data_IF_480932281685
#
_entry.id   IF_480932281685
#
_cell.length_a   1.000
_cell.length_b   1.000
_cell.length_c   1.000
_cell.angle_alpha   90.00
_cell.angle_beta   90.00
_cell.angle_gamma   90.00
#
_symmetry.space_group_name_H-M   'P 1'
#
loop_
_entity.id
_entity.type
_entity.pdbx_description
1 polymer ?
#
# COMPACT_ATOMS: atom_id res chain seq x y z
N UNK A 1 25.91 71.38 -45.07
CA UNK A 1 24.76 70.65 -43.99
C UNK A 1 25.35 69.82 -43.05
N UNK A 2 26.57 70.12 -41.89
CA UNK A 2 26.35 70.65 -40.91
C UNK A 2 24.86 69.96 -40.19
N UNK A 3 25.52 69.37 -39.12
CA UNK A 3 25.97 69.66 -38.25
C UNK A 3 26.53 68.61 -36.84
N UNK A 4 27.57 68.82 -36.28
CA UNK A 4 28.21 67.52 -35.16
C UNK A 4 27.51 68.65 -33.85
N UNK A 5 27.67 67.94 -32.92
CA UNK A 5 27.97 67.81 -31.25
C UNK A 5 27.34 67.30 -30.62
N UNK A 6 28.23 65.98 -29.60
CA UNK A 6 29.43 66.29 -28.49
C UNK A 6 29.13 67.00 -27.52
N UNK A 7 29.54 65.95 -26.56
CA UNK A 7 30.01 66.44 -24.80
C UNK A 7 29.43 65.49 -24.06
N UNK A 8 30.08 64.65 -23.63
CA UNK A 8 31.48 64.61 -22.61
C UNK A 8 30.42 65.06 -20.90
N UNK A 9 30.74 63.62 -19.95
CA UNK A 9 31.12 64.01 -18.52
C UNK A 9 30.18 65.02 -17.55
N UNK A 10 29.67 64.22 -16.66
CA UNK A 10 30.32 64.32 -14.73
C UNK A 10 30.17 62.67 -14.51
N UNK A 11 31.15 62.99 -13.76
CA UNK A 11 31.51 61.49 -12.55
C UNK A 11 31.01 61.94 -11.08
N UNK A 12 30.13 60.48 -10.75
CA UNK A 12 29.81 60.93 -9.23
C UNK A 12 30.12 59.21 -8.67
N UNK A 13 31.31 59.45 -7.33
CA UNK A 13 31.53 58.25 -6.61
C UNK A 13 31.32 58.83 -5.37
N UNK A 14 30.61 57.97 -4.90
CA UNK A 14 31.03 58.29 -3.39
C UNK A 14 30.25 56.88 -2.91
N UNK A 15 30.63 55.34 -2.44
CA UNK A 15 31.49 55.12 -1.41
C UNK A 15 30.50 55.19 -0.10
N UNK A 16 30.13 53.91 0.26
CA UNK A 16 30.28 53.28 1.67
C UNK A 16 30.05 51.95 1.98
N UNK A 17 31.58 51.61 2.41
CA UNK A 17 31.61 50.17 3.02
C UNK A 17 30.77 49.30 3.91
N UNK A 18 31.31 47.92 3.63
CA UNK A 18 30.97 47.02 4.50
C UNK A 18 30.68 46.98 5.66
N UNK A 19 29.86 45.72 6.60
CA UNK A 19 30.17 44.81 6.84
C UNK A 19 28.62 43.58 6.89
N UNK A 20 28.91 42.47 6.33
CA UNK A 20 28.08 41.66 6.51
C UNK A 20 28.30 39.90 6.37
N UNK A 21 29.04 39.16 6.28
CA UNK A 21 29.43 38.24 5.24
C UNK A 21 28.50 36.60 6.71
N UNK A 22 28.36 35.57 5.89
CA UNK A 22 28.13 34.47 6.75
C UNK A 22 26.56 34.00 7.06
N UNK A 23 25.78 32.93 6.91
CA UNK A 23 26.27 31.43 6.54
C UNK A 23 24.89 31.03 5.90
N UNK A 24 24.68 29.74 5.44
CA UNK A 24 23.78 29.06 4.66
C UNK A 24 22.43 28.50 5.91
N UNK A 25 21.61 28.73 5.00
CA UNK A 25 20.44 28.25 6.16
C UNK A 25 20.04 26.67 5.82
N UNK A 26 20.56 26.12 6.85
CA UNK A 26 20.50 24.00 6.36
C UNK A 26 19.80 23.81 8.29
N UNK A 27 18.70 23.33 7.57
CA UNK A 27 18.02 22.24 8.72
C UNK A 27 17.45 22.85 10.08
N UNK A 28 16.35 23.70 10.16
CA UNK A 28 15.90 24.34 11.44
C UNK A 28 14.41 24.47 11.17
N UNK A 29 14.10 23.36 10.58
CA UNK A 29 11.92 23.16 11.01
C UNK A 29 11.74 21.73 11.54
N UNK A 30 12.59 20.45 11.62
CA UNK A 30 11.51 19.41 12.21
C UNK A 30 12.29 19.43 13.52
N UNK A 31 12.78 20.01 14.47
CA UNK A 31 13.46 19.89 16.01
C UNK A 31 12.46 20.71 17.04
N UNK A 32 11.75 21.22 16.63
CA UNK A 32 10.70 22.03 17.45
C UNK A 32 9.18 21.03 17.70
N UNK A 33 9.03 20.84 16.69
CA UNK A 33 7.54 19.72 16.68
C UNK A 33 7.60 18.62 17.49
N UNK A 34 9.17 17.95 17.72
CA UNK A 34 9.32 16.62 18.76
C UNK A 34 9.54 16.97 20.24
N UNK A 35 9.76 18.01 20.42
CA UNK A 35 10.06 18.65 21.98
C UNK A 35 8.83 19.21 22.80
N UNK A 36 7.65 19.48 22.16
CA UNK A 36 6.55 20.17 22.90
C UNK A 36 5.95 18.78 22.91
N UNK A 37 5.97 17.39 22.12
CA UNK A 37 4.92 16.06 22.13
C UNK A 37 5.54 15.76 23.34
N UNK A 38 6.82 15.29 23.59
CA UNK A 38 7.41 14.67 24.12
C UNK A 38 7.28 15.00 25.95
N UNK A 39 7.49 16.62 26.03
CA UNK A 39 6.67 17.23 27.56
C UNK A 39 5.69 16.89 27.68
N UNK A 40 4.79 16.84 26.94
CA UNK A 40 2.95 16.87 27.06
C UNK A 40 2.95 15.16 27.94
N UNK A 41 3.51 14.20 27.06
CA UNK A 41 3.28 12.54 27.48
C UNK A 41 4.33 12.71 29.14
N UNK A 42 5.46 13.09 29.32
CA UNK A 42 6.10 12.94 30.21
C UNK A 42 5.37 13.64 31.78
N UNK A 43 4.74 14.82 31.40
CA UNK A 43 4.51 15.96 32.30
C UNK A 43 2.30 15.41 33.14
N UNK A 44 1.91 14.35 31.60
CA UNK A 44 0.42 14.06 32.13
C UNK A 44 0.40 12.64 32.18
N UNK A 45 0.95 11.89 31.79
CA UNK A 45 0.83 10.15 31.82
C UNK A 45 1.88 9.93 33.02
N UNK A 46 3.48 9.99 32.72
CA UNK A 46 4.50 9.42 33.73
C UNK A 46 4.54 9.91 35.28
N UNK A 47 4.23 11.27 34.95
CA UNK A 47 4.31 12.04 36.16
C UNK A 47 3.24 11.39 37.49
N UNK A 48 1.84 11.10 37.08
CA UNK A 48 1.30 10.90 38.21
C UNK A 48 1.43 8.95 39.22
N UNK A 49 1.70 7.99 37.56
CA UNK A 49 2.30 6.91 37.90
C UNK A 49 3.33 6.83 38.88
N UNK A 50 4.40 7.84 39.04
CA UNK A 50 5.76 7.68 39.59
C UNK A 50 5.36 8.38 41.17
N UNK A 51 4.48 9.66 41.11
CA UNK A 51 3.91 10.04 42.23
C UNK A 51 2.91 9.00 43.22
N UNK A 52 2.27 8.07 42.17
CA UNK A 52 1.47 6.53 42.83
C UNK A 52 2.17 5.82 43.25
N UNK A 53 3.04 5.55 42.63
CA UNK A 53 4.36 4.23 43.14
C UNK A 53 5.11 4.55 44.18
N UNK A 54 5.75 6.03 44.09
CA UNK A 54 6.36 6.53 45.47
C UNK A 54 5.79 6.83 46.87
N UNK A 55 4.44 7.24 46.52
CA UNK A 55 3.42 7.20 47.91
C UNK A 55 3.31 6.10 48.08
N UNK A 56 3.35 4.91 47.11
CA UNK A 56 2.63 3.35 47.85
C UNK A 56 4.03 3.15 48.62
N UNK A 57 5.13 3.21 47.93
CA UNK A 57 6.79 2.46 47.96
C UNK A 57 7.16 3.50 50.31
N UNK A 58 6.84 5.21 50.08
CA UNK A 58 6.75 5.56 51.25
C UNK A 58 6.09 5.06 52.22
N UNK A 59 4.54 4.76 51.75
CA UNK A 59 3.90 4.63 53.19
C UNK A 59 4.30 3.20 52.96
N UNK A 60 4.40 2.04 52.17
CA UNK A 60 5.06 0.32 52.72
C UNK A 60 5.92 1.05 53.77
N UNK A 61 6.93 1.69 53.44
CA UNK A 61 8.36 2.08 54.04
C UNK A 61 7.87 2.85 55.72
N UNK A 62 6.73 3.18 55.54
CA UNK A 62 6.68 3.55 56.78
C UNK A 62 5.47 3.06 57.69
N UNK A 63 5.18 1.96 57.02
CA UNK A 63 3.99 0.84 57.74
C UNK A 63 5.22 0.23 58.37
N UNK A 64 6.46 -0.32 57.85
CA UNK A 64 7.39 -0.98 58.55
C UNK A 64 8.06 -0.97 59.27
N UNK A 65 8.10 0.65 59.24
CA UNK A 65 9.02 1.12 60.57
C UNK A 65 7.94 1.31 61.69
N UNK A 66 6.73 1.48 61.86
CA UNK A 66 5.95 1.63 63.03
C UNK A 66 5.72 0.42 63.35
N UNK A 67 5.22 -0.56 62.57
CA UNK A 67 4.33 -2.23 63.07
C UNK A 67 5.56 -3.03 62.58
N UNK A 68 6.81 -3.00 63.36
CA UNK A 68 7.86 -4.38 62.63
C UNK A 68 7.38 -5.73 63.21
N UNK A 69 6.73 -5.64 63.92
CA UNK A 69 6.31 -7.51 64.80
C UNK A 69 5.00 -8.08 63.96
N UNK A 70 4.52 -6.94 63.10
CA UNK A 70 3.13 -7.52 62.26
C UNK A 70 3.96 -7.95 60.54
N UNK A 71 4.99 -7.45 60.07
CA UNK A 71 5.63 -7.56 59.22
C UNK A 71 6.61 -8.28 58.90
N UNK A 72 6.84 -9.07 59.69
CA UNK A 72 7.32 -10.53 60.03
C UNK A 72 6.26 -11.80 60.03
N UNK A 73 5.35 -11.44 60.30
CA UNK A 73 4.08 -13.05 60.64
C UNK A 73 3.47 -13.19 59.39
N UNK A 74 3.47 -12.22 58.78
CA UNK A 74 2.87 -12.06 57.02
C UNK A 74 3.56 -12.61 55.89
N UNK A 75 4.90 -12.31 55.91
CA UNK A 75 5.93 -12.52 55.09
C UNK A 75 6.05 -14.67 55.64
N UNK A 76 5.95 -14.94 56.87
CA UNK A 76 6.46 -16.20 57.33
C UNK A 76 5.46 -17.21 56.39
N UNK A 77 4.05 -16.00 56.42
CA UNK A 77 2.70 -17.11 55.86
C UNK A 77 2.77 -16.94 54.53
N UNK A 78 3.65 -16.45 53.68
CA UNK A 78 3.65 -16.30 52.36
C UNK A 78 5.00 -17.12 52.13
N UNK A 79 5.97 -17.50 52.31
CA UNK A 79 7.14 -17.98 52.48
C UNK A 79 6.75 -19.52 52.98
N UNK A 80 5.67 -20.04 53.40
CA UNK A 80 5.03 -21.90 53.53
C UNK A 80 4.57 -22.10 52.36
N UNK A 81 3.81 -21.52 51.80
CA UNK A 81 2.70 -21.49 50.62
C UNK A 81 3.32 -21.97 49.33
N UNK A 82 5.21 -21.73 49.28
CA UNK A 82 5.97 -22.06 48.23
C UNK A 82 6.68 -23.27 47.95
N UNK A 83 6.35 -23.90 49.27
CA UNK A 83 7.42 -25.00 49.62
C UNK A 83 6.72 -26.43 49.64
N UNK A 84 5.20 -26.12 49.20
CA UNK A 84 4.09 -27.48 49.40
C UNK A 84 3.34 -27.72 47.69
N UNK A 85 4.22 -28.00 46.71
CA UNK A 85 4.13 -28.18 45.77
C UNK A 85 5.39 -28.96 44.84
N UNK A 86 5.90 -29.87 45.32
CA UNK A 86 7.13 -30.86 44.74
C UNK A 86 5.93 -32.15 44.18
N UNK A 87 5.60 -32.69 43.37
CA UNK A 87 5.45 -34.30 43.41
C UNK A 87 6.69 -34.63 42.88
N UNK A 88 6.77 -35.80 43.94
CA UNK A 88 8.09 -36.69 43.49
C UNK A 88 7.58 -37.12 41.81
N UNK A 89 8.81 -37.10 41.73
CA UNK A 89 9.01 -38.12 40.07
C UNK A 89 8.92 -39.35 39.96
N UNK A 90 7.75 -40.09 39.22
CA UNK A 90 7.77 -41.91 39.20
C UNK A 90 6.38 -42.19 38.61
N UNK A 91 5.96 -41.42 37.20
CA UNK A 91 5.12 -41.89 35.82
C UNK A 91 5.81 -41.49 34.73
N UNK A 92 6.40 -42.99 34.01
CA UNK A 92 7.04 -42.67 32.84
C UNK A 92 7.45 -42.00 32.10
N UNK A 93 8.90 -42.51 31.61
CA UNK A 93 9.17 -42.15 29.85
C UNK A 93 7.96 -41.84 29.03
N UNK A 94 6.95 -41.32 29.03
CA UNK A 94 7.33 -40.42 27.40
C UNK A 94 7.92 -39.75 27.25
N UNK A 95 8.61 -39.49 26.38
CA UNK A 95 9.38 -38.66 25.30
C UNK A 95 8.02 -38.26 24.95
N UNK A 96 7.61 -37.03 25.33
CA UNK A 96 6.58 -36.07 24.80
C UNK A 96 7.11 -36.03 23.29
N UNK A 97 6.97 -36.26 22.32
CA UNK A 97 7.82 -35.74 20.75
C UNK A 97 7.77 -33.88 21.23
N UNK A 98 9.13 -33.62 21.02
CA UNK A 98 9.08 -32.07 20.80
C UNK A 98 7.72 -31.50 20.27
N UNK A 99 7.43 -30.46 20.93
CA UNK A 99 5.95 -30.05 20.10
C UNK A 99 6.50 -29.36 19.11
N UNK A 100 6.27 -29.85 17.89
CA UNK A 100 6.81 -28.43 16.83
C UNK A 100 5.68 -27.22 16.81
N UNK A 101 5.98 -26.16 17.19
CA UNK A 101 5.09 -25.01 17.95
C UNK A 101 4.56 -25.24 16.58
N UNK A 102 3.16 -25.32 16.56
CA UNK A 102 2.45 -25.20 14.86
C UNK A 102 3.02 -23.69 14.40
N UNK A 103 3.32 -23.36 12.64
CA UNK A 103 3.95 -22.47 12.35
C UNK A 103 2.55 -21.77 12.24
N UNK A 104 1.55 -21.76 12.53
CA UNK A 104 -0.05 -20.50 12.85
C UNK A 104 0.01 -20.16 13.76
N UNK A 105 0.29 -21.06 14.70
CA UNK A 105 -0.04 -20.64 16.03
C UNK A 105 1.51 -19.70 16.08
N UNK A 106 2.81 -19.57 15.29
CA UNK A 106 3.81 -19.16 15.68
C UNK A 106 3.16 -17.56 15.37
N UNK A 107 2.56 -17.82 13.77
CA UNK A 107 2.28 -16.71 12.80
C UNK A 107 1.19 -15.73 14.27
N UNK A 108 0.03 -16.65 14.36
CA UNK A 108 -0.94 -15.39 15.50
C UNK A 108 -0.24 -15.26 16.66
N UNK A 109 0.52 -15.71 17.48
CA UNK A 109 1.31 -15.68 18.48
C UNK A 109 2.25 -14.21 17.99
N UNK A 110 3.34 -14.23 17.43
CA UNK A 110 3.52 -13.11 16.72
C UNK A 110 2.81 -11.50 16.12
N UNK A 111 1.86 -11.69 16.04
CA UNK A 111 0.30 -10.70 15.71
C UNK A 111 0.73 -10.26 14.25
N UNK A 112 1.65 -11.14 13.55
CA UNK A 112 2.21 -10.86 11.88
C UNK A 112 2.22 -11.66 11.14
N UNK A 113 1.54 -11.82 9.89
CA UNK A 113 2.29 -12.74 8.71
C UNK A 113 3.12 -11.86 7.80
N UNK A 114 4.58 -12.38 8.33
CA UNK A 114 6.09 -11.68 7.60
C UNK A 114 6.15 -12.80 6.30
N UNK A 115 6.15 -12.21 5.36
CA UNK A 115 6.64 -13.05 3.77
C UNK A 115 7.27 -12.25 2.89
N UNK A 116 8.30 -12.88 3.06
CA UNK A 116 9.64 -12.47 1.52
C UNK A 116 9.43 -12.72 0.40
N UNK A 117 9.58 -11.83 -0.15
CA UNK A 117 9.28 -11.80 -1.97
C UNK A 117 10.63 -11.39 -2.26
N UNK A 118 10.39 -11.21 -3.64
CA UNK A 118 11.78 -10.11 -4.87
C UNK A 118 11.05 -9.70 -5.41
N UNK A 119 11.32 -8.36 -6.41
CA UNK A 119 10.64 -7.45 -7.60
C UNK A 119 10.00 -8.81 -8.22
N UNK A 120 8.94 -8.16 -8.58
CA UNK A 120 7.87 -9.36 -9.54
C UNK A 120 6.41 -8.38 -9.51
N UNK A 121 6.60 -8.56 -10.90
CA UNK A 121 4.71 -7.75 -10.65
C UNK A 121 3.69 -8.59 -11.01
N UNK A 122 3.81 -9.93 -11.08
CA UNK A 122 3.01 -10.35 -11.02
C UNK A 122 2.25 -10.74 -9.30
N UNK A 123 3.55 -10.06 -8.40
CA UNK A 123 3.64 -10.55 -6.78
C UNK A 123 3.30 -9.04 -6.54
N UNK A 124 3.82 -8.17 -6.54
CA UNK A 124 3.47 -6.54 -6.06
C UNK A 124 4.44 -5.51 -7.33
N UNK A 125 3.76 -4.52 -6.82
CA UNK A 125 3.89 -3.30 -7.04
C UNK A 125 3.79 -2.09 -6.21
N UNK A 126 4.84 -2.07 -6.00
CA UNK A 126 5.29 -0.90 -4.69
C UNK A 126 5.83 0.55 -5.19
N UNK A 127 4.94 1.02 -5.94
CA UNK A 127 5.66 2.49 -6.96
C UNK A 127 4.81 3.66 -5.82
N UNK A 128 5.95 4.66 -5.50
CA UNK A 128 5.35 5.73 -5.05
C UNK A 128 4.59 5.76 -3.86
N UNK A 129 3.99 4.60 -2.95
CA UNK A 129 3.49 4.53 -1.85
C UNK A 129 1.79 3.90 -2.14
N UNK A 130 1.49 3.72 -3.77
CA UNK A 130 0.58 2.69 -3.65
C UNK A 130 1.11 1.01 -3.76
N UNK A 131 0.94 0.54 -2.77
CA UNK A 131 1.08 -1.34 -2.84
C UNK A 131 -0.36 -1.95 -3.34
N UNK A 132 -0.10 -2.56 -4.35
CA UNK A 132 -0.99 -3.78 -4.42
C UNK A 132 -0.38 -4.62 -5.94
N UNK A 133 -0.86 -6.08 -6.19
CA UNK A 133 -0.66 -6.71 -6.45
C UNK A 133 -1.04 -7.81 -7.04
N UNK A 134 -0.94 -9.01 -7.49
CA UNK A 134 -2.08 -10.45 -7.61
C UNK A 134 -1.67 -11.07 -6.20
N UNK A 135 0.13 -11.38 -6.37
CA UNK A 135 0.19 -12.39 -5.48
C UNK A 135 0.36 -11.62 -3.55
N UNK A 136 0.11 -10.07 -4.04
CA UNK A 136 0.32 -9.02 -2.66
C UNK A 136 -1.22 -9.56 -1.80
N UNK A 137 -2.24 -9.33 -3.10
CA UNK A 137 -3.64 -9.09 -2.53
C UNK A 137 -3.73 -10.87 -2.13
N UNK A 138 -3.22 -11.43 -2.70
CA UNK A 138 -3.52 -13.36 -2.09
C UNK A 138 -3.01 -13.51 -0.62
N UNK A 139 -1.57 -12.71 -0.37
CA UNK A 139 -1.07 -12.72 0.99
C UNK A 139 -1.77 -12.37 1.61
N UNK A 140 -2.39 -10.89 1.49
CA UNK A 140 -3.45 -9.98 2.22
C UNK A 140 -4.44 -10.85 2.45
N UNK A 141 -5.02 -11.51 1.78
CA UNK A 141 -6.96 -12.37 2.18
C UNK A 141 -6.02 -13.58 2.93
N UNK A 142 -4.91 -14.37 3.22
CA UNK A 142 -4.36 -15.75 3.79
C UNK A 142 -3.88 -14.71 5.19
N UNK A 143 -3.49 -13.26 5.38
CA UNK A 143 -3.18 -13.02 6.53
C UNK A 143 -4.35 -12.34 7.56
N UNK A 144 -5.21 -11.79 6.53
CA UNK A 144 -6.54 -11.50 7.07
C UNK A 144 -7.47 -12.82 7.63
N UNK A 145 -7.41 -13.51 7.23
CA UNK A 145 -8.21 -15.13 7.65
C UNK A 145 -7.28 -15.59 8.45
N UNK A 146 -5.97 -15.80 8.83
CA UNK A 146 -5.03 -15.53 10.08
C UNK A 146 -5.36 -14.45 11.25
N UNK A 147 -6.40 -13.73 11.14
CA UNK A 147 -6.69 -12.58 11.78
C UNK A 147 -5.54 -11.55 12.11
N UNK A 148 -4.28 -11.48 11.49
CA UNK A 148 -2.64 -10.84 11.36
C UNK A 148 -2.59 -9.88 10.36
N UNK A 149 -2.03 -8.39 10.74
CA UNK A 149 -1.43 -7.82 9.43
C UNK A 149 -0.51 -8.39 8.38
N UNK A 150 -0.39 -8.02 7.62
CA UNK A 150 0.90 -8.47 6.46
C UNK A 150 1.65 -7.71 6.75
N UNK A 151 3.29 -8.29 6.83
CA UNK A 151 4.48 -7.15 6.14
C UNK A 151 4.96 -8.21 5.22
N UNK A 152 4.64 -7.73 4.00
CA UNK A 152 5.35 -7.92 2.71
C UNK A 152 6.84 -7.56 2.68
N UNK A 153 7.79 -8.21 2.34
CA UNK A 153 9.61 -8.26 2.58
C UNK A 153 9.88 -8.26 1.65
N UNK A 154 10.60 -7.08 0.64
CA UNK A 154 11.54 -7.36 -0.55
C UNK A 154 13.06 -7.47 -0.31
N UNK A 155 13.22 -8.90 -0.77
CA UNK A 155 14.61 -9.26 -0.56
C UNK A 155 15.12 -8.63 -2.12
N UNK A 156 16.44 -8.61 -2.96
CA UNK A 156 17.27 -8.20 -3.87
C UNK A 156 17.26 -9.86 -4.78
N UNK A 157 17.03 -11.52 -4.42
CA UNK A 157 17.05 -12.59 -5.48
C UNK A 157 16.48 -13.60 -4.47
N UNK A 158 15.78 -14.68 -5.37
CA UNK A 158 15.01 -15.60 -4.43
C UNK A 158 15.80 -16.26 -3.09
N UNK A 159 17.31 -16.56 -3.25
CA UNK A 159 17.89 -17.06 -2.73
C UNK A 159 17.87 -16.28 -1.07
N UNK A 160 18.34 -15.51 -0.94
CA UNK A 160 17.56 -14.26 0.20
C UNK A 160 16.33 -14.27 0.54
N UNK A 161 15.43 -14.22 -0.02
CA UNK A 161 14.15 -14.56 0.62
C UNK A 161 14.02 -15.81 1.30
N UNK A 162 15.06 -16.82 0.24
CA UNK A 162 14.07 -18.73 0.76
C UNK A 162 14.99 -18.64 2.20
N UNK A 163 16.58 -17.90 2.17
CA UNK A 163 16.94 -17.73 3.81
C UNK A 163 16.42 -17.38 4.47
N UNK A 164 15.65 -16.22 4.28
CA UNK A 164 15.09 -15.22 5.53
C UNK A 164 13.99 -16.32 5.88
N UNK A 165 13.01 -17.18 5.48
CA UNK A 165 12.34 -18.30 5.24
C UNK A 165 12.93 -19.53 6.37
N UNK A 166 13.93 -19.98 5.73
CA UNK A 166 14.90 -20.95 6.49
C UNK A 166 15.38 -20.88 7.83
N UNK A 167 15.56 -19.02 8.03
CA UNK A 167 16.07 -18.71 9.45
C UNK A 167 14.94 -18.20 10.31
N UNK A 168 13.50 -18.67 9.64
CA UNK A 168 12.61 -17.61 10.69
C UNK A 168 12.39 -16.15 10.89
N UNK A 169 13.25 -15.34 9.74
CA UNK A 169 13.24 -13.63 10.18
C UNK A 169 11.58 -13.52 8.82
N UNK A 170 11.61 -15.01 7.84
CA UNK A 170 9.95 -14.50 7.46
C UNK A 170 9.28 -16.04 7.73
N UNK A 171 7.91 -15.76 7.86
CA UNK A 171 7.62 -17.22 7.89
C UNK A 171 7.16 -17.71 6.20
N UNK A 172 7.15 -16.96 5.71
CA UNK A 172 7.25 -17.95 4.37
C UNK A 172 7.55 -17.01 3.11
N UNK A 173 7.99 -17.15 2.10
CA UNK A 173 8.09 -16.93 0.80
C UNK A 173 7.39 -16.85 -0.36
N UNK A 174 6.78 -15.78 -0.98
CA UNK A 174 6.01 -15.27 -2.32
C UNK A 174 6.85 -15.45 -3.44
N UNK A 175 7.16 -16.71 -4.61
CA UNK A 175 8.09 -16.28 -5.10
C UNK A 175 7.42 -16.91 -7.13
N UNK A 176 8.33 -16.60 -7.86
CA UNK A 176 8.15 -17.60 -8.92
C UNK A 176 8.46 -18.78 -9.06
N UNK A 177 8.54 -19.40 -9.86
CA UNK A 177 9.33 -20.72 -10.47
C UNK A 177 9.80 -21.17 -9.16
N UNK A 178 9.24 -21.47 -7.92
CA UNK A 178 9.86 -21.73 -6.33
C UNK A 178 10.33 -23.62 -6.41
N UNK A 179 9.52 -23.97 -7.51
CA UNK A 179 10.27 -25.94 -7.95
C UNK A 179 11.60 -25.45 -8.39
N UNK A 180 11.92 -24.49 -9.47
CA UNK A 180 13.52 -24.93 -9.90
C UNK A 180 14.44 -24.21 -8.79
N UNK A 181 14.36 -23.13 -8.14
CA UNK A 181 14.54 -22.84 -6.99
C UNK A 181 15.35 -23.92 -5.91
N UNK A 182 14.54 -24.95 -5.10
CA UNK A 182 14.98 -25.82 -4.13
C UNK A 182 15.90 -26.79 -4.14
N UNK A 183 16.52 -26.82 -5.15
CA UNK A 183 17.35 -28.09 -5.81
C UNK A 183 18.67 -28.47 -4.73
N UNK A 184 18.47 -27.77 -3.57
CA UNK A 184 19.43 -28.71 -2.26
C UNK A 184 18.87 -28.07 -0.64
N UNK A 185 17.41 -27.82 -0.70
CA UNK A 185 16.46 -27.42 0.29
C UNK A 185 15.38 -28.36 0.86
N UNK A 186 16.37 -29.41 1.45
CA UNK A 186 15.09 -30.30 1.82
C UNK A 186 14.07 -30.20 3.10
N UNK A 187 14.16 -28.82 3.39
CA UNK A 187 13.44 -28.60 4.71
C UNK A 187 12.25 -27.43 4.23
N UNK A 188 12.37 -27.38 3.06
CA UNK A 188 10.81 -26.41 2.65
C UNK A 188 9.74 -27.23 1.24
N UNK A 189 8.84 -26.43 1.87
CA UNK A 189 7.62 -26.71 1.19
C UNK A 189 6.99 -25.92 0.18
N UNK A 190 6.56 -26.52 -1.00
CA UNK A 190 6.15 -25.39 -2.16
C UNK A 190 4.67 -25.58 -2.05
N UNK A 191 3.63 -24.38 -1.82
CA UNK A 191 2.40 -24.39 -1.80
C UNK A 191 2.10 -23.34 -3.19
N UNK A 192 1.79 -23.96 -4.75
CA UNK A 192 1.14 -23.20 -5.80
C UNK A 192 -0.33 -22.39 -5.66
N UNK A 193 -0.03 -21.23 -5.67
CA UNK A 193 -1.46 -20.30 -5.78
C UNK A 193 -2.15 -20.55 -6.29
N UNK A 194 -1.85 -21.70 -7.77
CA UNK A 194 -3.08 -21.73 -8.68
C UNK A 194 -3.27 -23.53 -7.93
N UNK A 195 -4.96 -24.25 -7.85
CA UNK A 195 -4.98 -25.26 -7.50
C UNK A 195 -5.41 -26.17 -8.67
N UNK A 196 -5.43 -25.48 -9.66
CA UNK A 196 -6.01 -26.61 -11.23
C UNK A 196 -5.20 -25.60 -12.15
N UNK A 197 -5.35 -26.60 -13.41
CA UNK A 197 -4.91 -26.21 -14.45
C UNK A 197 -6.01 -24.80 -15.04
N UNK A 198 -7.43 -24.81 -14.61
CA UNK A 198 -7.86 -23.98 -15.10
C UNK A 198 -7.56 -22.63 -14.16
N UNK A 199 -7.38 -22.83 -13.52
CA UNK A 199 -6.68 -21.29 -12.49
C UNK A 199 -5.54 -20.96 -13.32
N UNK A 200 -4.49 -21.59 -13.62
CA UNK A 200 -3.13 -21.63 -14.20
C UNK A 200 -3.33 -20.85 -15.53
N UNK A 201 -4.57 -21.15 -16.44
CA UNK A 201 -5.15 -20.98 -18.28
C UNK A 201 -5.42 -19.58 -17.39
N UNK A 202 -6.17 -19.02 -16.36
CA UNK A 202 -6.85 -17.72 -15.96
C UNK A 202 -5.74 -16.79 -15.95
N UNK A 203 -5.09 -17.21 -14.82
CA UNK A 203 -3.27 -16.47 -14.23
C UNK A 203 -2.83 -16.19 -15.97
N UNK A 204 -2.28 -16.79 -16.50
CA UNK A 204 -1.70 -16.66 -17.72
C UNK A 204 -2.34 -15.95 -18.70
N UNK A 205 -3.36 -16.28 -18.67
CA UNK A 205 -4.45 -15.16 -19.82
C UNK A 205 -4.55 -13.64 -19.23
N UNK A 206 -4.85 -13.55 -17.85
CA UNK A 206 -4.66 -12.39 -17.24
C UNK A 206 -3.17 -11.42 -17.42
N UNK A 207 -2.49 -12.44 -17.89
CA UNK A 207 -0.69 -12.16 -17.51
C UNK A 207 -0.04 -11.96 -16.20
N UNK A 208 -0.54 -12.66 -15.55
CA UNK A 208 -0.07 -13.49 -14.32
C UNK A 208 0.89 -14.48 -14.40
N UNK A 209 1.90 -14.55 -13.40
CA UNK A 209 3.02 -15.50 -13.64
C UNK A 209 1.88 -16.91 -12.90
N UNK A 210 1.80 -17.61 -13.86
CA UNK A 210 0.97 -18.94 -12.96
C UNK A 210 1.86 -20.08 -12.11
N UNK A 211 3.00 -19.72 -12.40
CA UNK A 211 4.28 -20.30 -11.42
C UNK A 211 3.88 -19.89 -10.05
N UNK A 212 3.34 -18.76 -9.37
CA UNK A 212 3.48 -17.96 -8.13
C UNK A 212 3.15 -19.39 -7.18
N UNK A 213 3.96 -19.25 -6.18
CA UNK A 213 3.28 -20.42 -5.47
C UNK A 213 4.67 -19.63 -3.83
N UNK A 214 3.63 -20.21 -2.72
CA UNK A 214 4.24 -19.98 -1.95
C UNK A 214 5.59 -21.29 -1.58
N UNK A 215 6.15 -20.40 -0.44
CA UNK A 215 6.88 -21.55 0.31
C UNK A 215 7.32 -21.44 1.59
N UNK A 216 7.14 -22.56 2.24
CA UNK A 216 7.45 -22.42 4.18
C UNK A 216 8.01 -23.84 4.34
N UNK A 217 8.70 -23.38 5.57
CA UNK A 217 9.17 -24.60 6.02
C UNK A 217 8.63 -25.68 6.15
N UNK A 218 9.06 -26.23 6.16
CA UNK A 218 8.75 -28.42 6.35
C UNK A 218 7.74 -28.33 7.41
N UNK A 219 7.41 -27.27 8.69
CA UNK A 219 6.25 -27.31 9.40
C UNK A 219 4.98 -27.41 8.71
N UNK A 220 4.85 -28.86 8.85
CA UNK A 220 3.72 -29.62 7.96
C UNK A 220 2.29 -28.65 7.88
N UNK A 221 1.79 -27.76 9.48
CA UNK A 221 0.56 -27.21 9.72
C UNK A 221 0.11 -26.10 9.05
N UNK A 222 1.39 -24.90 8.63
CA UNK A 222 1.59 -24.05 7.73
C UNK A 222 1.53 -23.85 6.47
N UNK A 223 2.04 -25.33 5.70
CA UNK A 223 1.72 -25.63 5.01
C UNK A 223 0.25 -26.16 4.22
N UNK A 224 -0.30 -27.11 5.26
CA UNK A 224 -1.68 -27.75 5.18
C UNK A 224 -2.49 -26.83 5.21
N UNK A 225 -2.52 -25.86 6.00
CA UNK A 225 -3.35 -24.47 6.14
C UNK A 225 -3.38 -23.54 5.18
N UNK A 226 -2.74 -23.46 4.55
CA UNK A 226 -2.32 -22.42 3.13
C UNK A 226 -2.98 -23.04 2.55
N UNK A 227 -2.63 -24.37 1.84
CA UNK A 227 -2.96 -24.66 1.04
C UNK A 227 -4.83 -25.42 1.09
N UNK A 228 -4.81 -25.61 2.38
CA UNK A 228 -6.70 -25.28 2.64
C UNK A 228 -7.12 -24.09 1.94
N UNK A 229 -6.39 -23.04 2.28
CA UNK A 229 -6.73 -21.76 2.31
C UNK A 229 -7.14 -21.36 0.93
N UNK A 230 -6.13 -21.61 0.21
CA UNK A 230 -5.90 -21.33 -1.25
C UNK A 230 -6.80 -22.37 -1.96
N UNK A 231 -7.02 -23.54 -1.89
CA UNK A 231 -8.02 -24.24 -2.76
C UNK A 231 -9.16 -24.79 -1.84
N UNK A 232 -9.68 -24.13 -1.20
CA UNK A 232 -10.94 -23.64 -0.82
C UNK A 232 -11.97 -23.47 -2.18
N UNK A 233 -13.42 -23.58 -2.12
CA UNK A 233 -14.20 -23.65 -3.49
C UNK A 233 -14.12 -22.13 -3.33
N UNK A 234 -14.92 -21.32 -2.09
CA UNK A 234 -15.32 -20.05 -1.63
C UNK A 234 -13.66 -19.19 -2.31
N UNK A 235 -12.30 -19.23 -1.68
CA UNK A 235 -11.32 -18.39 -1.76
C UNK A 235 -10.78 -18.58 -3.53
N UNK A 236 -11.45 -19.87 -4.14
CA UNK A 236 -11.10 -19.94 -5.73
C UNK A 236 -12.31 -19.03 -6.49
N UNK A 237 -13.14 -18.95 -6.05
CA UNK A 237 -14.07 -18.15 -7.11
C UNK A 237 -13.45 -16.43 -6.66
N UNK A 238 -13.17 -16.04 -5.77
CA UNK A 238 -12.06 -14.63 -5.22
C UNK A 238 -11.09 -14.61 -5.80
N UNK A 239 -10.21 -15.64 -6.13
CA UNK A 239 -8.75 -15.51 -6.57
C UNK A 239 -9.24 -15.17 -8.38
N UNK A 240 -10.40 -16.05 -8.74
CA UNK A 240 -10.61 -15.48 -10.20
C UNK A 240 -11.08 -14.18 -10.13
N UNK A 241 -11.55 -13.28 -9.46
CA UNK A 241 -12.19 -12.19 -9.02
C UNK A 241 -10.88 -10.88 -9.10
N UNK A 242 -9.55 -11.82 -8.51
CA UNK A 242 -8.88 -10.96 -8.26
C UNK A 242 -7.56 -11.38 -9.67
N UNK A 243 -7.67 -12.35 -9.80
CA UNK A 243 -6.99 -12.35 -10.96
C UNK A 243 -7.76 -11.11 -12.47
N UNK A 244 -8.93 -11.04 -12.41
CA UNK A 244 -9.60 -10.12 -13.51
C UNK A 244 -9.39 -8.90 -13.40
N UNK A 245 -9.30 -8.23 -11.62
CA UNK A 245 -8.54 -7.19 -11.57
C UNK A 245 -7.51 -6.76 -11.71
N UNK A 246 -6.51 -7.74 -11.67
CA UNK A 246 -5.35 -7.83 -12.21
C UNK A 246 -4.53 -7.90 -13.43
N UNK A 247 -5.89 -8.35 -14.20
CA UNK A 247 -4.93 -8.28 -15.74
C UNK A 247 -4.55 -7.12 -16.16
N UNK A 248 -3.20 -7.47 -16.60
CA UNK A 248 -2.14 -6.53 -17.40
C UNK A 248 -2.31 -6.87 -18.99
N UNK A 249 -3.22 -7.49 -19.36
CA UNK A 249 -2.72 -7.51 -21.15
C UNK A 249 -3.52 -6.56 -21.46
N UNK A 250 -4.52 -5.64 -21.00
CA UNK A 250 -5.08 -4.86 -21.77
C UNK A 250 -4.18 -4.01 -22.90
N UNK A 251 -2.79 -4.19 -22.75
CA UNK A 251 -2.11 -3.24 -23.97
C UNK A 251 -1.11 -3.93 -24.22
N UNK A 252 -1.45 -5.41 -24.01
CA UNK A 252 -1.05 -6.34 -25.21
C UNK A 252 -1.88 -6.63 -26.56
N UNK A 253 -2.95 -5.96 -26.56
CA UNK A 253 -3.77 -5.57 -27.60
C UNK A 253 -3.28 -4.42 -28.70
N UNK A 254 -3.23 -4.62 -29.73
CA UNK A 254 -2.05 -3.67 -30.73
C UNK A 254 -3.43 -2.06 -31.19
N UNK A 255 -4.36 -1.85 -31.18
CA UNK A 255 -5.53 -1.30 -30.85
C UNK A 255 -4.94 -0.61 -29.77
N UNK A 256 -5.17 -0.85 -28.66
CA UNK A 256 -5.09 -0.11 -26.80
C UNK A 256 -3.75 0.30 -26.43
N UNK A 257 -2.51 -0.42 -27.11
CA UNK A 257 -1.22 -0.17 -27.42
C UNK A 257 -1.32 1.44 -28.24
N UNK A 258 -1.52 1.61 -29.21
CA UNK A 258 -1.58 2.40 -29.98
C UNK A 258 -2.04 3.68 -29.80
N UNK A 259 -3.39 3.79 -29.28
CA UNK A 259 -4.21 4.66 -28.58
C UNK A 259 -3.88 5.12 -27.13
N UNK A 260 -3.00 4.40 -26.68
CA UNK A 260 -2.13 4.64 -25.58
C UNK A 260 -1.01 5.33 -25.60
N UNK A 261 -0.14 4.68 -26.22
CA UNK A 261 0.78 5.72 -26.80
C UNK A 261 0.67 6.58 -27.78
N UNK A 262 -0.32 7.01 -28.44
CA UNK A 262 -0.68 7.78 -29.14
C UNK A 262 -1.44 9.31 -27.89
N UNK A 263 -1.57 8.79 -26.90
CA UNK A 263 -2.28 9.83 -25.84
C UNK A 263 -0.87 9.95 -24.83
N UNK A 264 0.46 9.02 -24.56
CA UNK A 264 1.33 9.62 -24.14
C UNK A 264 2.80 9.93 -25.04
N UNK A 265 2.14 10.36 -25.78
CA UNK A 265 2.67 11.54 -26.34
C UNK A 265 2.52 12.68 -26.69
N UNK A 266 1.48 13.26 -26.56
CA UNK A 266 0.53 14.35 -26.15
C UNK A 266 0.65 14.72 -24.47
N UNK A 267 1.10 13.52 -23.49
CA UNK A 267 1.06 14.16 -22.02
C UNK A 267 1.98 15.68 -21.89
N UNK A 268 3.11 15.57 -22.35
CA UNK A 268 4.02 17.00 -21.83
C UNK A 268 2.80 18.18 -22.06
N UNK A 269 2.05 17.84 -22.82
CA UNK A 269 1.68 19.39 -23.01
C UNK A 269 0.40 19.40 -22.11
N UNK A 270 0.31 18.71 -20.83
CA UNK A 270 -0.64 18.19 -19.50
C UNK A 270 -0.36 18.51 -18.32
N UNK A 271 1.22 17.91 -18.81
CA UNK A 271 1.91 17.74 -17.61
C UNK A 271 2.04 18.09 -16.43
N UNK A 272 2.06 19.46 -16.73
CA UNK A 272 2.11 20.90 -15.95
C UNK A 272 1.08 21.07 -14.78
N UNK A 273 -0.08 20.79 -15.86
CA UNK A 273 -1.32 21.21 -15.20
C UNK A 273 -2.03 20.24 -14.00
N UNK A 274 -1.60 18.62 -14.36
CA UNK A 274 -1.53 17.21 -13.79
C UNK A 274 -0.73 17.41 -12.22
N UNK A 275 0.73 18.30 -12.61
CA UNK A 275 1.85 18.12 -11.65
C UNK A 275 1.41 19.30 -10.58
N UNK A 276 0.74 20.31 -10.75
CA UNK A 276 0.58 21.28 -9.98
C UNK A 276 -0.58 21.60 -9.21
N UNK A 277 -1.89 20.51 -9.99
CA UNK A 277 -3.36 20.00 -9.19
C UNK A 277 -3.02 18.82 -8.29
N UNK A 278 -2.05 17.99 -8.48
CA UNK A 278 -1.51 17.07 -7.98
C UNK A 278 -1.25 17.35 -6.63
N UNK A 279 -0.07 18.25 -6.48
CA UNK A 279 0.40 18.73 -5.67
C UNK A 279 -0.53 19.30 -4.45
N UNK A 280 -0.80 20.12 -4.85
CA UNK A 280 -2.17 20.94 -4.59
C UNK A 280 -3.36 20.07 -3.36
N UNK A 281 -3.67 19.10 -4.28
CA UNK A 281 -4.17 18.15 -3.61
C UNK A 281 -3.57 16.42 -3.15
N UNK A 282 -2.61 16.78 -2.89
CA UNK A 282 -1.70 15.82 -2.40
C UNK A 282 -1.94 14.20 -3.08
N UNK A 283 -1.95 13.94 -4.78
CA UNK A 283 -2.17 12.91 -5.13
C UNK A 283 -1.24 12.68 -6.24
N UNK A 284 -0.92 11.17 -6.39
CA UNK A 284 0.35 10.53 -7.56
C UNK A 284 -0.56 11.34 -9.20
N UNK A 285 0.66 12.77 -9.25
CA UNK A 285 0.41 12.90 -10.99
C UNK A 285 -0.16 12.44 -12.12
N UNK A 286 0.57 11.20 -12.19
CA UNK A 286 0.19 9.58 -12.47
C UNK A 286 -0.71 9.34 -12.87
N UNK A 287 -1.55 9.24 -11.62
CA UNK A 287 -2.79 8.62 -11.10
C UNK A 287 -3.70 9.66 -11.95
N UNK A 288 -3.53 10.71 -11.75
CA UNK A 288 -4.17 12.39 -12.38
C UNK A 288 -4.67 12.29 -14.20
N UNK A 289 -3.51 12.07 -14.42
CA UNK A 289 -2.85 11.68 -15.87
C UNK A 289 -3.95 10.93 -16.66
N UNK A 290 -3.61 9.51 -15.58
CA UNK A 290 -4.13 8.35 -16.01
C UNK A 290 -5.61 8.01 -15.84
N UNK A 291 -6.46 9.01 -15.06
CA UNK A 291 -7.87 8.99 -14.79
C UNK A 291 -7.81 10.16 -16.32
N UNK A 292 -7.25 11.12 -16.13
CA UNK A 292 -7.72 11.82 -17.78
C UNK A 292 -7.46 11.02 -19.26
N UNK A 293 -6.50 10.08 -19.15
CA UNK A 293 -6.32 9.14 -20.32
C UNK A 293 -7.88 8.37 -20.19
N UNK A 294 -8.07 7.40 -19.11
CA UNK A 294 -9.44 6.91 -19.57
C UNK A 294 -10.79 7.40 -19.61
N UNK A 295 -10.56 9.35 -19.08
CA UNK A 295 -11.95 9.97 -19.68
C UNK A 295 -12.27 10.10 -20.45
N UNK A 296 -11.14 10.28 -21.40
CA UNK A 296 -10.99 11.29 -22.68
C UNK A 296 -10.15 11.03 -23.79
N UNK A 297 -9.15 9.63 -22.86
CA UNK A 297 -7.99 9.74 -23.82
C UNK A 297 -6.32 10.96 -23.93
N UNK A 298 -6.65 12.10 -22.84
CA UNK A 298 -5.99 13.44 -22.80
C UNK A 298 -7.04 14.28 -23.95
N UNK A 299 -7.94 14.22 -24.02
CA UNK A 299 -8.50 15.36 -25.30
C UNK A 299 -9.31 16.35 -24.20
N UNK A 300 -8.52 17.84 -24.50
CA UNK A 300 -9.29 18.94 -23.50
C UNK A 300 -11.04 19.37 -24.64
N UNK A 301 -10.88 18.66 -25.54
CA UNK A 301 -12.35 19.35 -25.94
C UNK A 301 -13.52 17.36 -26.35
N UNK A 302 -13.08 16.83 -25.41
CA UNK A 302 -13.74 15.81 -25.61
C UNK A 302 -15.36 16.14 -24.74
N UNK A 303 -16.61 15.57 -25.56
CA UNK A 303 -17.94 15.72 -25.22
C UNK A 303 -18.72 14.79 -25.45
N UNK A 304 -19.43 14.22 -24.38
CA UNK A 304 -20.39 12.98 -24.53
C UNK A 304 -21.40 13.24 -24.79
N UNK A 305 -22.45 12.27 -25.38
CA UNK A 305 -23.82 12.40 -25.58
C UNK A 305 -24.49 12.32 -24.28
N UNK A 306 -24.02 12.22 -23.24
CA UNK A 306 -24.75 12.78 -21.81
C UNK A 306 -24.37 13.85 -21.22
N UNK A 307 -23.25 14.53 -22.02
CA UNK A 307 -22.61 16.39 -21.30
C UNK A 307 -21.96 16.19 -20.55
N UNK A 308 -21.03 15.20 -20.70
CA UNK A 308 -19.74 15.72 -19.73
C UNK A 308 -18.86 16.19 -20.54
N UNK A 309 -17.72 16.66 -20.25
CA UNK A 309 -17.07 17.39 -20.95
C UNK A 309 -15.55 17.64 -20.46
N UNK A 310 -14.34 17.54 -21.50
CA UNK A 310 -13.19 18.28 -21.27
C UNK A 310 -12.29 16.99 -20.50
N UNK A 311 -10.95 17.44 -20.39
CA UNK A 311 -10.03 16.07 -20.32
C UNK A 311 -10.15 15.33 -19.37
N UNK A 312 -10.38 15.87 -17.96
CA UNK A 312 -11.48 14.84 -16.62
C UNK A 312 -13.00 14.19 -16.90
N UNK A 313 -13.34 14.56 -17.70
CA UNK A 313 -15.36 14.47 -18.22
C UNK A 313 -15.85 14.75 -17.07
N UNK A 314 -15.98 15.73 -16.43
CA UNK A 314 -16.70 16.74 -15.59
C UNK A 314 -18.42 16.61 -15.83
N UNK A 315 -18.94 16.31 -15.29
CA UNK A 315 -20.79 16.83 -15.13
C UNK A 315 -20.60 18.03 -14.74
N UNK A 316 -21.93 18.72 -14.89
CA UNK A 316 -21.86 19.89 -15.02
C UNK A 316 -22.09 20.33 -13.52
N UNK A 317 -22.87 19.92 -12.85
CA UNK A 317 -22.89 19.51 -11.10
C UNK A 317 -21.43 19.33 -10.55
N UNK A 318 -20.73 18.30 -10.89
CA UNK A 318 -19.34 18.14 -10.15
C UNK A 318 -18.37 19.44 -10.62
N UNK A 319 -18.52 19.89 -12.17
CA UNK A 319 -18.25 21.36 -12.38
C UNK A 319 -18.22 22.71 -11.63
N UNK A 320 -19.62 22.41 -11.50
CA UNK A 320 -20.15 24.00 -10.48
C UNK A 320 -19.93 23.90 -9.38
N UNK A 321 -19.88 22.70 -8.47
CA UNK A 321 -19.17 22.07 -7.16
C UNK A 321 -17.41 22.32 -6.64
N UNK A 322 -16.58 21.56 -7.96
CA UNK A 322 -15.43 22.05 -7.52
C UNK A 322 -14.83 23.63 -8.23
N UNK A 323 -15.98 24.27 -8.74
CA UNK A 323 -15.60 25.66 -9.21
C UNK A 323 -14.86 25.87 -10.41
N UNK A 324 -15.10 25.11 -11.51
CA UNK A 324 -14.88 24.68 -12.96
C UNK A 324 -15.86 25.97 -13.27
N UNK A 325 -15.95 27.39 -13.96
CA UNK A 325 -16.24 27.60 -15.19
C UNK A 325 -16.62 27.22 -16.20
N UNK A 326 -15.47 26.75 -16.69
CA UNK A 326 -15.02 25.54 -18.32
C UNK A 326 -14.73 25.04 -18.29
N UNK A 327 -15.33 23.43 -18.76
CA UNK A 327 -14.88 22.14 -18.55
C UNK A 327 -13.52 21.86 -20.05
N UNK A 328 -13.69 22.50 -20.96
CA UNK A 328 -12.89 22.35 -21.84
C UNK A 328 -11.53 23.09 -21.88
N UNK A 329 -11.74 24.06 -20.71
CA UNK A 329 -10.35 24.84 -20.19
C UNK A 329 -9.41 23.25 -19.67
N UNK A 330 -8.53 23.40 -20.45
CA UNK A 330 -7.47 22.10 -19.52
C UNK A 330 -7.43 22.35 -18.41
N UNK A 331 -6.57 23.68 -17.91
CA UNK A 331 -6.46 23.68 -16.59
C UNK A 331 -7.52 23.67 -15.34
N UNK A 332 -8.82 24.14 -15.85
CA UNK A 332 -9.52 24.48 -14.82
C UNK A 332 -10.29 23.06 -14.52
N UNK A 333 -10.31 21.93 -15.86
CA UNK A 333 -10.30 20.62 -16.08
C UNK A 333 -9.98 19.77 -15.11
N UNK A 334 -8.47 19.94 -15.04
CA UNK A 334 -7.36 18.97 -14.67
C UNK A 334 -7.41 19.29 -13.02
N UNK A 335 -7.90 20.58 -12.12
CA UNK A 335 -8.26 21.02 -10.92
C UNK A 335 -8.99 20.78 -10.92
N UNK A 336 -10.37 20.57 -11.27
CA UNK A 336 -11.38 19.65 -10.85
C UNK A 336 -11.55 18.55 -10.80
N UNK A 337 -11.04 18.30 -11.50
CA UNK A 337 -11.16 16.35 -11.15
C UNK A 337 -10.20 16.24 -10.20
N UNK A 338 -8.72 16.93 -10.01
CA UNK A 338 -8.09 16.62 -8.80
C UNK A 338 -8.81 16.80 -7.26
N UNK A 339 -9.83 17.94 -7.82
CA UNK A 339 -10.86 18.33 -6.87
C UNK A 339 -11.44 17.34 -5.85
N UNK A 340 -12.15 16.94 -7.17
CA UNK A 340 -13.22 15.88 -7.18
C UNK A 340 -12.87 14.81 -6.15
N UNK A 341 -11.33 14.17 -6.76
CA UNK A 341 -10.74 13.02 -6.30
C UNK A 341 -10.51 13.00 -4.77
N UNK A 342 -10.17 14.55 -4.91
CA UNK A 342 -9.72 14.41 -2.90
C UNK A 342 -10.83 14.29 -2.24
N UNK A 343 -12.35 15.03 -2.69
CA UNK A 343 -13.29 15.16 -1.91
C UNK A 343 -13.90 13.65 -1.78
N UNK A 344 -13.51 12.85 -3.03
CA UNK A 344 -14.17 11.16 -2.94
C UNK A 344 -13.72 10.64 -2.03
N UNK A 345 -11.14 10.63 -1.83
CA UNK A 345 -10.73 10.38 -0.68
C UNK A 345 -11.61 10.37 0.65
N UNK A 346 -11.60 12.05 0.93
CA UNK A 346 -12.41 12.32 2.25
C UNK A 346 -13.62 11.19 2.59
N UNK A 347 -14.38 11.39 1.70
CA UNK A 347 -15.85 10.76 2.25
C UNK A 347 -15.39 9.22 1.89
N UNK A 348 -14.08 8.82 1.70
CA UNK A 348 -14.18 6.96 1.72
C UNK A 348 -12.63 6.88 2.53
N UNK A 349 -12.98 8.15 3.84
CA UNK A 349 -11.41 7.77 5.15
C UNK A 349 -11.43 6.74 5.67
N UNK A 350 -12.91 6.14 5.99
CA UNK A 350 -13.09 5.13 6.78
C UNK A 350 -12.65 3.57 6.15
N UNK A 351 -12.67 3.39 4.49
CA UNK A 351 -11.49 2.41 4.23
C UNK A 351 -10.12 2.27 4.36
N UNK A 352 -9.83 1.15 4.58
CA UNK A 352 -8.04 1.24 4.53
C UNK A 352 -7.23 1.66 3.06
N UNK A 353 -6.20 2.41 3.93
CA UNK A 353 -5.23 3.08 2.80
C UNK A 353 -5.14 1.92 1.47
N UNK A 354 -4.72 1.03 1.60
CA UNK A 354 -4.55 -0.12 0.63
C UNK A 354 -5.43 -0.18 -0.27
N UNK A 355 -6.81 -0.41 -0.05
CA UNK A 355 -7.78 -0.41 -0.94
C UNK A 355 -8.56 0.75 -1.53
N UNK A 356 -8.43 1.92 -0.59
CA UNK A 356 -9.17 3.52 -0.64
C UNK A 356 -9.40 3.89 -2.04
N UNK A 357 -8.10 3.98 -2.69
CA UNK A 357 -7.79 4.48 -4.33
C UNK A 357 -9.10 3.62 -5.06
N UNK A 358 -8.82 2.33 -5.11
CA UNK A 358 -9.95 1.88 -5.49
C UNK A 358 -11.39 2.49 -5.30
N UNK A 359 -12.12 2.13 -4.54
CA UNK A 359 -13.48 2.56 -4.09
C UNK A 359 -13.61 4.00 -4.69
N UNK A 360 -12.45 4.68 -4.28
CA UNK A 360 -12.62 6.45 -4.52
C UNK A 360 -12.64 6.76 -5.96
N UNK A 361 -12.00 5.64 -7.00
CA UNK A 361 -12.12 5.57 -8.59
C UNK A 361 -13.35 4.87 -9.01
N UNK A 362 -13.84 3.77 -8.09
CA UNK A 362 -15.38 3.44 -8.09
C UNK A 362 -16.16 4.68 -8.29
N UNK A 363 -15.93 5.21 -6.92
CA UNK A 363 -17.01 6.26 -6.83
C UNK A 363 -16.83 7.37 -7.63
N UNK A 364 -15.76 8.11 -8.50
CA UNK A 364 -15.28 8.90 -9.39
C UNK A 364 -16.53 8.20 -10.65
N UNK A 365 -16.24 7.20 -10.96
CA UNK A 365 -17.24 6.68 -12.45
C UNK A 365 -18.63 6.20 -11.51
N UNK A 366 -18.90 5.94 -10.79
CA UNK A 366 -20.37 5.49 -11.09
C UNK A 366 -20.98 6.06 -9.41
N UNK A 367 -20.39 7.18 -9.26
CA UNK A 367 -20.96 7.89 -7.89
C UNK A 367 -20.52 7.58 -6.45
N UNK A 368 -20.43 7.93 -5.21
CA UNK A 368 -19.94 7.36 -4.21
C UNK A 368 -21.21 6.66 -3.56
N UNK A 369 -22.49 7.44 -3.54
CA UNK A 369 -23.65 6.80 -2.93
C UNK A 369 -24.18 5.14 -3.48
N UNK A 370 -23.73 5.22 -4.60
CA UNK A 370 -23.70 4.07 -5.57
C UNK A 370 -22.76 2.75 -4.75
N UNK A 371 -21.36 3.23 -4.55
CA UNK A 371 -20.59 2.31 -3.91
C UNK A 371 -21.36 2.09 -2.55
N UNK A 372 -21.77 3.18 -1.72
CA UNK A 372 -21.57 2.82 -0.55
C UNK A 372 -23.36 1.73 -0.73
N UNK A 373 -24.01 1.55 -1.68
CA UNK A 373 -25.14 1.15 -1.51
C UNK A 373 -24.73 -0.61 -1.84
N UNK A 374 -23.77 -0.47 -2.37
CA UNK A 374 -23.06 -1.84 -2.73
C UNK A 374 -22.45 -2.50 -1.47
N UNK A 375 -21.75 -1.38 -0.73
CA UNK A 375 -21.03 -1.79 1.10
C UNK A 375 -22.42 -2.54 2.12
N UNK A 376 -23.39 -1.98 1.85
CA UNK A 376 -24.71 -1.69 2.53
C UNK A 376 -25.41 -3.60 2.14
N UNK A 377 -25.22 -3.50 1.09
CA UNK A 377 -25.60 -5.17 0.75
C UNK A 377 -24.36 -6.39 1.23
N UNK A 378 -22.97 -5.55 0.66
CA UNK A 378 -22.33 -7.16 1.00
C UNK A 378 -22.13 -6.97 2.68
N UNK A 379 -22.59 -6.15 3.65
CA UNK A 379 -22.53 -6.08 4.80
C UNK A 379 -23.63 -7.06 5.13
N UNK A 380 -24.89 -6.73 4.46
CA UNK A 380 -26.40 -7.75 4.77
C UNK A 380 -25.56 -8.81 4.30
N UNK A 381 -24.86 -9.33 3.57
CA UNK A 381 -24.25 -10.65 3.22
C UNK A 381 -22.94 -11.04 4.12
N UNK A 382 -22.82 -10.89 4.97
CA UNK A 382 -21.75 -11.03 5.98
C UNK A 382 -20.28 -10.74 5.42
N UNK A 383 -20.42 -10.60 4.18
CA UNK A 383 -18.76 -9.96 3.93
C UNK A 383 -18.44 -8.65 4.06
N UNK A 384 -16.53 -8.56 4.34
CA UNK A 384 -16.20 -7.35 4.62
C UNK A 384 -16.42 -6.15 3.21
N UNK A 385 -17.53 -5.24 3.93
CA UNK A 385 -17.68 -4.34 2.83
C UNK A 385 -16.46 -3.32 2.58
N UNK A 386 -15.55 -3.12 3.44
CA UNK A 386 -14.14 -2.44 3.32
C UNK A 386 -13.14 -3.09 2.60
N UNK A 387 -13.54 -4.24 2.28
CA UNK A 387 -12.51 -4.85 1.25
C UNK A 387 -12.44 -4.79 -0.59
N UNK A 388 -11.82 -4.20 -0.84
CA UNK A 388 -11.96 -3.86 -2.57
C UNK A 388 -12.51 -5.19 -3.27
N UNK A 389 -11.56 -6.45 -2.96
CA UNK A 389 -12.17 -7.59 -3.23
C UNK A 389 -13.26 -8.37 -3.43
N UNK A 390 -14.41 -7.76 -2.60
CA UNK A 390 -15.84 -8.33 -1.94
C UNK A 390 -16.48 -7.37 -3.00
N UNK A 391 -16.25 -6.01 -3.11
CA UNK A 391 -16.86 -5.09 -3.93
C UNK A 391 -16.56 -5.27 -5.58
N UNK A 392 -15.09 -5.63 -6.21
CA UNK A 392 -14.90 -5.84 -7.31
C UNK A 392 -15.37 -7.10 -8.00
N UNK A 393 -15.52 -8.25 -6.37
CA UNK A 393 -16.60 -9.47 -7.15
C UNK A 393 -18.05 -9.36 -7.40
N UNK A 394 -18.10 -8.43 -6.42
CA UNK A 394 -20.19 -7.76 -6.49
C UNK A 394 -20.33 -7.37 -7.72
N UNK A 395 -19.37 -6.16 -8.34
CA UNK A 395 -19.63 -5.66 -9.34
C UNK A 395 -19.57 -6.04 -10.59
N UNK A 396 -18.86 -7.24 -10.73
CA UNK A 396 -18.43 -7.92 -11.99
C UNK A 396 -19.26 -9.34 -12.01
N UNK A 397 -20.03 -10.33 -10.67
CA UNK A 397 -20.87 -10.92 -10.67
C UNK A 397 -22.12 -10.26 -11.13
N UNK A 398 -22.33 -9.29 -11.22
CA UNK A 398 -23.69 -8.30 -11.49
C UNK A 398 -23.45 -7.70 -12.78
N UNK A 399 -22.38 -7.35 -13.66
CA UNK A 399 -22.68 -6.65 -14.81
C UNK A 399 -23.06 -7.10 -15.90
N UNK A 400 -23.30 -8.67 -15.70
CA UNK A 400 -24.17 -8.80 -17.47
C UNK A 400 -25.80 -8.12 -17.03
N UNK A 401 -25.91 -7.72 -16.06
CA UNK A 401 -27.69 -7.80 -15.47
C UNK A 401 -27.14 -5.91 -15.41
N UNK A 402 -26.41 -5.11 -15.19
CA UNK A 402 -26.31 -3.29 -14.60
C UNK A 402 -24.75 -3.44 -15.63
N UNK A 403 -25.23 -2.76 -16.98
CA UNK A 403 -24.21 -2.18 -17.72
C UNK A 403 -22.81 -1.16 -16.55
N UNK A 404 -23.51 -0.53 -15.17
CA UNK A 404 -23.03 0.55 -14.67
C UNK A 404 -21.60 -0.20 -14.25
N UNK A 405 -22.40 -1.38 -13.50
CA UNK A 405 -21.19 -2.09 -12.76
C UNK A 405 -20.03 -2.49 -13.91
N UNK A 406 -20.19 -3.21 -14.91
CA UNK A 406 -19.50 -3.54 -15.91
C UNK A 406 -18.34 -2.34 -16.12
N UNK A 407 -19.09 -1.40 -16.05
CA UNK A 407 -18.10 -0.14 -16.68
C UNK A 407 -17.15 0.73 -15.60
N UNK A 408 -17.96 0.05 -14.44
CA UNK A 408 -16.94 0.56 -13.13
C UNK A 408 -16.29 -0.48 -13.29
N UNK A 409 -16.33 -1.46 -13.36
CA UNK A 409 -14.89 -2.91 -13.52
C UNK A 409 -13.98 -2.60 -14.39
N UNK A 410 -14.36 -2.10 -15.51
CA UNK A 410 -13.76 -1.39 -16.69
C UNK A 410 -12.43 -0.60 -16.40
N UNK A 411 -13.19 0.55 -15.60
CA UNK A 411 -12.72 1.59 -15.47
C UNK A 411 -11.43 1.51 -14.29
N UNK A 412 -11.95 0.93 -13.32
CA UNK A 412 -10.78 0.47 -12.05
C UNK A 412 -10.24 -0.24 -12.74
N UNK A 413 -9.66 -1.43 -13.53
CA UNK A 413 -9.00 -2.11 -13.72
C UNK A 413 -8.36 -1.51 -14.95
N UNK A 414 -8.68 -0.62 -16.09
CA UNK A 414 -8.21 0.24 -16.85
C UNK A 414 -6.92 1.23 -16.20
N UNK A 415 -7.61 1.90 -15.33
CA UNK A 415 -6.52 2.84 -14.59
C UNK A 415 -5.30 2.24 -14.12
N UNK A 416 -5.43 0.97 -13.35
CA UNK A 416 -4.02 0.55 -12.59
C UNK A 416 -3.71 -0.10 -13.79
N UNK A 417 -4.07 -0.55 -14.46
CA UNK A 417 -3.17 -1.08 -15.82
C UNK A 417 -2.48 0.06 -16.59
N UNK A 418 -3.27 1.13 -16.98
CA UNK A 418 -2.16 2.37 -17.16
C UNK A 418 -1.05 3.30 -16.25
N UNK A 419 -1.75 2.81 -14.91
CA UNK A 419 -0.74 3.62 -14.26
C UNK A 419 0.58 2.28 -13.81
N UNK A 420 0.50 1.44 -13.91
CA UNK A 420 1.30 0.28 -13.54
C UNK A 420 2.39 0.30 -14.88
N UNK A 421 1.54 0.55 -16.12
CA UNK A 421 2.44 0.64 -17.46
C UNK A 421 3.34 2.05 -17.48
N UNK A 422 2.43 3.38 -17.05
CA UNK A 422 3.55 4.42 -17.44
C UNK A 422 4.42 4.63 -16.22
N UNK A 423 4.18 3.84 -14.85
CA UNK A 423 5.46 3.73 -13.82
C UNK A 423 6.19 2.71 -14.52
N UNK A 424 6.42 1.60 -15.37
CA UNK A 424 7.44 1.02 -16.06
C UNK A 424 8.33 1.60 -16.57
N UNK A 425 7.41 2.09 -17.49
CA UNK A 425 8.26 3.18 -18.32
C UNK A 425 8.95 3.95 -18.29
N UNK A 426 8.85 4.64 -17.01
CA UNK A 426 9.68 5.43 -16.34
C UNK A 426 10.72 5.05 -15.74
N UNK A 427 10.69 3.63 -15.22
CA UNK A 427 11.61 3.31 -14.07
C UNK A 427 12.83 2.44 -15.57
N UNK A 428 12.49 1.81 -16.35
CA UNK A 428 13.41 1.49 -17.68
C UNK A 428 13.90 2.90 -18.19
N UNK A 429 13.32 3.93 -18.23
CA UNK A 429 13.86 5.04 -19.01
C UNK A 429 15.27 5.87 -17.84
N UNK A 430 14.59 5.39 -16.46
CA UNK A 430 15.71 6.46 -15.71
C UNK A 430 17.26 5.33 -15.50
N UNK A 431 16.36 3.97 -15.74
CA UNK A 431 17.52 3.09 -15.53
C UNK A 431 18.34 3.21 -16.85
N UNK A 432 18.31 3.42 -18.22
CA UNK A 432 19.01 3.18 -19.51
C UNK A 432 19.47 4.61 -19.41
N UNK A 433 19.20 5.79 -18.77
CA UNK A 433 19.91 6.91 -18.36
C UNK A 433 20.94 6.78 -17.18
N UNK A 434 21.03 6.68 -16.42
CA UNK A 434 21.57 5.85 -15.44
C UNK A 434 23.01 5.07 -15.92
N UNK A 435 22.78 4.09 -16.73
CA UNK A 435 23.53 3.07 -17.49
C UNK A 435 24.92 3.95 -18.29
N UNK A 436 24.17 5.03 -19.31
CA UNK A 436 24.75 5.73 -20.44
C UNK A 436 25.81 6.63 -19.61
N UNK A 437 25.13 7.49 -18.20
CA UNK A 437 25.74 8.33 -17.49
C UNK A 437 27.01 7.63 -16.78
N UNK A 438 26.65 6.39 -16.29
CA UNK A 438 27.73 5.34 -15.76
C UNK A 438 29.15 4.99 -17.04
N UNK A 439 28.40 4.82 -18.53
CA UNK A 439 29.51 4.57 -18.89
C UNK A 439 30.49 5.95 -19.72
N UNK A 440 29.77 7.30 -19.61
CA UNK A 440 30.54 8.48 -19.84
C UNK A 440 31.61 8.65 -19.00
N UNK A 441 31.50 8.62 -17.76
CA UNK A 441 32.32 8.71 -16.51
C UNK A 441 33.38 7.66 -16.39
N UNK A 442 33.34 6.54 -17.01
CA UNK A 442 34.18 5.13 -16.93
C UNK A 442 35.02 5.73 -18.55
N UNK A 443 35.26 6.82 -19.09
CA UNK A 443 35.96 7.23 -20.41
C UNK A 443 36.52 8.58 -19.95
#
# INVERSE_FOLDING_TARGET
MQNQSDKRHNNNQSTHKSPYRAKPVRAVFLHDLEKGKWAFVKNKIFRPITERLDTAYRTIKQYRTTHPHYFTRLWQALAVTVLVIIPITGVLNRTAPLQTVDGVEKITTNQVLTVATVPNHSIAYTTDGLMHGFGYDVARQYASHLGVPLALVHYSNDSQALQAVASGTADMALLSNGENQLNNQDEMVISPVACSDEEMAIFAKAGIDNTLSFVTTSAVDTNEHLTKFLCNGEFQEDLTYLAQFHNDTLLENAYNAKHFQAAIKKLPLFEYGFKVSAKEFNHDWQLLAMIGYQESHLNADATSPTGVQGIMMLTQDTAKMMGVKDRNNVTQSIHGGAKYLNKLQGQFADIPEVDRLWFVLAAYNMGPNAVRNIQDKLKEQGKDPNLWLNVYAYLNKHADTNSRYGQCVTYVTNIRTYLEAIKRHNQNAQSEQTQITAKSDSK
#
